data_IF_826986210178
#
_entry.id   IF_826986210178
#
_cell.length_a   1.000
_cell.length_b   1.000
_cell.length_c   1.000
_cell.angle_alpha   90.00
_cell.angle_beta   90.00
_cell.angle_gamma   90.00
#
_symmetry.space_group_name_H-M   'P 1'
#
loop_
_entity.id
_entity.type
_entity.pdbx_description
1 polymer ?
#
# COMPACT_ATOMS: atom_id res chain seq x y z
N UNK A 1 82.36 -18.34 35.68
CA UNK A 1 83.05 -18.36 34.57
C UNK A 1 81.62 -19.09 33.40
N UNK A 2 80.84 -17.94 32.80
CA UNK A 2 79.74 -18.12 32.11
C UNK A 2 80.24 -17.13 30.90
N UNK A 3 80.32 -17.66 29.00
CA UNK A 3 80.77 -16.76 28.23
C UNK A 3 79.50 -16.48 27.73
N UNK A 4 78.65 -15.29 27.51
CA UNK A 4 78.03 -14.88 26.66
C UNK A 4 78.44 -14.75 25.25
N UNK A 5 77.59 -15.44 24.35
CA UNK A 5 78.30 -14.98 23.01
C UNK A 5 76.97 -14.55 22.14
N UNK A 6 77.45 -13.12 22.17
CA UNK A 6 76.55 -11.87 20.84
C UNK A 6 76.48 -12.97 19.85
N UNK A 7 75.40 -12.63 19.40
CA UNK A 7 74.57 -13.11 18.40
C UNK A 7 74.66 -11.69 17.75
N UNK A 8 75.22 -11.46 16.60
CA UNK A 8 75.01 -9.79 15.21
C UNK A 8 73.85 -10.26 14.77
N UNK A 9 72.63 -9.64 15.09
CA UNK A 9 71.31 -9.77 14.34
C UNK A 9 72.10 -8.56 12.92
N UNK A 10 72.13 -9.68 11.74
CA UNK A 10 72.46 -8.10 10.36
C UNK A 10 71.30 -7.87 9.72
N UNK A 11 70.70 -6.93 9.98
CA UNK A 11 69.93 -5.72 9.56
C UNK A 11 69.72 -6.17 7.62
N UNK A 12 68.67 -6.31 7.48
CA UNK A 12 68.61 -6.45 5.86
C UNK A 12 69.42 -4.92 5.35
N UNK A 13 70.13 -4.84 4.09
CA UNK A 13 70.24 -3.53 3.60
C UNK A 13 69.23 -2.57 2.85
N UNK A 14 68.77 -1.59 3.11
CA UNK A 14 68.11 -0.78 2.61
C UNK A 14 67.87 -0.93 0.74
N UNK A 15 66.93 -1.44 0.51
CA UNK A 15 66.27 -2.00 -1.15
C UNK A 15 65.75 -0.37 -1.49
N UNK A 16 66.69 0.10 -2.40
CA UNK A 16 66.89 1.34 -3.09
C UNK A 16 64.96 1.86 -3.06
N UNK A 17 64.62 2.89 -2.40
CA UNK A 17 63.15 3.07 -2.14
C UNK A 17 62.44 3.35 -3.89
N UNK A 18 63.05 3.87 -4.73
CA UNK A 18 62.70 4.03 -6.20
C UNK A 18 62.32 2.78 -6.41
N UNK A 19 62.63 2.02 -6.30
CA UNK A 19 62.50 0.13 -6.89
C UNK A 19 60.91 0.09 -6.25
N UNK A 20 60.66 0.21 -4.99
CA UNK A 20 59.64 -0.10 -3.73
C UNK A 20 58.17 0.99 -4.54
N UNK A 21 59.04 2.15 -5.22
CA UNK A 21 57.90 3.09 -5.23
C UNK A 21 57.85 2.41 -7.06
N UNK A 22 58.04 1.70 -7.79
CA UNK A 22 58.05 1.90 -9.21
C UNK A 22 56.87 0.32 -9.09
N UNK A 23 57.20 -0.58 -8.28
CA UNK A 23 56.48 -1.86 -7.83
C UNK A 23 54.98 -1.63 -7.37
N UNK A 24 54.58 -0.29 -6.37
CA UNK A 24 53.71 -0.34 -5.79
C UNK A 24 52.92 0.72 -6.89
N UNK A 25 53.38 1.27 -8.04
CA UNK A 25 52.54 2.15 -8.42
C UNK A 25 52.48 0.97 -9.93
N UNK A 26 53.20 0.20 -10.46
CA UNK A 26 53.04 -1.53 -11.14
C UNK A 26 51.66 -1.89 -10.73
N UNK A 27 51.43 -2.23 -9.54
CA UNK A 27 50.61 -3.22 -8.44
C UNK A 27 49.44 -2.14 -9.17
N UNK A 28 49.28 -1.15 -8.45
CA UNK A 28 47.93 0.42 -8.73
C UNK A 28 47.39 0.09 -9.95
N UNK A 29 48.41 0.28 -11.26
CA UNK A 29 47.76 0.50 -12.30
C UNK A 29 47.23 -0.57 -12.66
N UNK A 30 47.80 -1.99 -12.96
CA UNK A 30 47.61 -3.45 -12.61
C UNK A 30 46.06 -3.86 -11.83
N UNK A 31 45.97 -3.33 -10.74
CA UNK A 31 44.47 -2.83 -10.07
C UNK A 31 43.65 -2.17 -10.62
N UNK A 32 43.95 -1.09 -11.11
CA UNK A 32 43.16 0.12 -11.73
C UNK A 32 42.96 -0.94 -13.19
N UNK A 33 43.72 -1.81 -13.89
CA UNK A 33 43.29 -2.52 -14.96
C UNK A 33 42.03 -3.36 -14.94
N UNK A 34 42.48 -4.20 -13.66
CA UNK A 34 41.45 -5.84 -13.48
C UNK A 34 40.17 -5.17 -13.15
N UNK A 35 39.84 -3.72 -12.42
CA UNK A 35 38.77 -3.01 -12.39
C UNK A 35 37.92 -2.32 -13.27
N UNK A 36 39.02 -1.77 -14.44
CA UNK A 36 38.25 -1.54 -15.72
C UNK A 36 38.19 -2.97 -16.49
N UNK A 37 38.48 -3.87 -16.45
CA UNK A 37 38.51 -5.06 -17.62
C UNK A 37 37.21 -5.99 -16.40
N UNK A 38 36.50 -5.39 -15.73
CA UNK A 38 35.61 -6.12 -14.94
C UNK A 38 34.43 -5.91 -15.54
N UNK A 39 33.93 -6.81 -16.38
CA UNK A 39 32.57 -6.76 -17.25
C UNK A 39 31.49 -6.23 -16.27
N UNK A 40 31.11 -5.11 -16.55
CA UNK A 40 29.91 -4.69 -15.66
C UNK A 40 28.90 -5.62 -15.87
N UNK A 41 28.39 -6.18 -14.90
CA UNK A 41 27.43 -7.25 -14.80
C UNK A 41 26.38 -6.72 -15.05
N UNK A 42 25.63 -6.60 -16.35
CA UNK A 42 24.26 -6.52 -16.88
C UNK A 42 23.45 -7.47 -16.19
N UNK A 43 23.04 -6.63 -15.49
CA UNK A 43 21.40 -6.89 -14.70
C UNK A 43 21.05 -7.56 -15.41
N UNK A 44 20.93 -9.06 -16.00
CA UNK A 44 20.05 -9.92 -17.13
C UNK A 44 18.51 -9.74 -15.93
N UNK A 45 17.64 -9.76 -16.72
CA UNK A 45 16.16 -9.77 -15.79
C UNK A 45 16.06 -11.44 -15.84
N UNK A 46 15.96 -12.27 -15.24
CA UNK A 46 15.62 -13.72 -14.59
C UNK A 46 14.36 -13.41 -15.14
N UNK A 47 13.77 -14.09 -16.10
CA UNK A 47 12.55 -14.43 -16.10
C UNK A 47 12.01 -15.24 -15.31
N UNK A 48 10.53 -14.97 -15.09
CA UNK A 48 9.60 -15.78 -14.32
C UNK A 48 8.72 -16.78 -14.30
N UNK A 49 9.09 -18.24 -14.65
CA UNK A 49 8.77 -19.18 -15.20
C UNK A 49 7.29 -19.29 -14.84
N UNK A 50 6.45 -19.75 -16.04
CA UNK A 50 4.88 -19.87 -15.77
C UNK A 50 5.09 -21.40 -16.37
N UNK A 51 4.40 -22.47 -15.55
CA UNK A 51 4.20 -23.74 -15.66
C UNK A 51 2.85 -23.67 -16.17
N UNK A 52 2.03 -22.86 -15.68
CA UNK A 52 0.93 -22.92 -16.06
C UNK A 52 -0.25 -23.36 -14.89
N UNK A 53 0.46 -23.93 -13.48
CA UNK A 53 -0.35 -24.42 -11.96
C UNK A 53 -0.47 -23.20 -11.49
N UNK A 54 0.18 -21.99 -10.82
CA UNK A 54 0.23 -21.15 -10.39
C UNK A 54 -0.98 -20.01 -10.42
N UNK A 55 -1.50 -20.05 -9.18
CA UNK A 55 -2.74 -19.40 -9.48
C UNK A 55 -2.72 -18.06 -9.24
N UNK A 56 -0.89 -17.17 -8.12
CA UNK A 56 -1.24 -16.07 -8.30
C UNK A 56 -0.04 -15.86 -8.05
N UNK A 57 0.73 -14.83 -8.76
CA UNK A 57 2.28 -14.08 -8.54
C UNK A 57 2.04 -12.67 -8.33
N UNK A 58 3.13 -12.46 -7.17
CA UNK A 58 3.63 -11.13 -7.12
C UNK A 58 4.75 -10.85 -7.91
N UNK A 59 4.27 -9.49 -8.72
CA UNK A 59 5.63 -9.52 -10.31
C UNK A 59 6.16 -8.18 -8.82
N UNK A 60 6.04 -7.44 -8.40
CA UNK A 60 6.36 -6.48 -7.75
C UNK A 60 7.90 -6.82 -7.32
N UNK A 61 7.58 -7.57 -6.26
CA UNK A 61 8.86 -8.18 -5.57
C UNK A 61 9.73 -8.91 -6.56
N UNK A 62 9.83 -9.30 -7.67
CA UNK A 62 10.09 -10.04 -8.64
C UNK A 62 10.73 -9.20 -9.95
N UNK A 63 10.14 -7.93 -9.86
CA UNK A 63 10.51 -6.75 -10.95
C UNK A 63 11.28 -6.12 -10.88
N UNK A 64 12.13 -5.55 -11.68
CA UNK A 64 13.00 -4.39 -11.39
C UNK A 64 12.55 -3.60 -11.36
N UNK A 65 12.33 -2.61 -10.79
CA UNK A 65 11.52 -0.79 -10.59
C UNK A 65 12.78 0.04 -11.02
N UNK A 66 12.28 0.88 -11.61
CA UNK A 66 13.30 1.87 -12.58
C UNK A 66 12.17 3.39 -11.95
N UNK A 67 13.10 4.20 -11.28
CA UNK A 67 12.40 5.65 -11.36
C UNK A 67 12.72 6.19 -12.38
N UNK A 68 11.59 6.82 -13.16
CA UNK A 68 11.59 7.51 -13.65
C UNK A 68 12.72 8.79 -14.33
N UNK A 69 13.18 8.52 -15.27
CA UNK A 69 14.18 9.59 -15.45
C UNK A 69 14.12 10.31 -16.99
N UNK A 70 13.08 11.09 -17.05
CA UNK A 70 12.28 11.06 -18.32
C UNK A 70 11.18 9.99 -19.36
N UNK A 71 10.78 10.50 -20.35
CA UNK A 71 9.80 9.94 -20.61
C UNK A 71 10.24 8.93 -21.25
N UNK A 72 11.08 8.48 -21.42
CA UNK A 72 11.99 7.34 -22.27
C UNK A 72 12.78 6.52 -21.19
N UNK A 73 12.33 5.14 -22.08
CA UNK A 73 12.74 4.13 -20.66
C UNK A 73 13.81 2.92 -21.92
N UNK A 74 15.13 3.02 -21.83
CA UNK A 74 16.33 2.01 -22.42
C UNK A 74 16.56 0.62 -21.26
N UNK A 75 16.01 -0.61 -21.64
CA UNK A 75 16.74 -1.37 -20.83
C UNK A 75 16.07 -2.75 -21.71
N UNK A 76 17.55 -3.80 -20.92
CA UNK A 76 17.59 -4.78 -21.91
C UNK A 76 16.65 -5.90 -21.64
N UNK A 77 16.62 -6.86 -22.60
CA UNK A 77 15.21 -7.78 -21.98
C UNK A 77 15.71 -8.72 -21.89
N UNK A 78 15.29 -9.72 -20.88
CA UNK A 78 15.54 -11.19 -20.50
C UNK A 78 16.36 -11.86 -21.92
N UNK A 79 16.70 -12.73 -21.34
CA UNK A 79 16.84 -13.80 -22.89
C UNK A 79 15.87 -14.32 -23.49
N UNK A 80 16.11 -14.04 -24.52
CA UNK A 80 14.65 -14.55 -25.72
C UNK A 80 14.67 -16.80 -25.60
N UNK A 81 14.32 -17.36 -26.43
CA UNK A 81 14.43 -18.48 -26.44
C UNK A 81 15.76 -19.17 -27.10
N UNK A 82 15.91 -17.90 -28.22
CA UNK A 82 17.39 -18.14 -28.46
C UNK A 82 18.50 -17.95 -27.50
N UNK A 83 18.47 -17.49 -26.64
CA UNK A 83 19.21 -17.41 -25.63
C UNK A 83 19.81 -15.61 -25.65
N UNK A 84 19.37 -14.87 -26.77
CA UNK A 84 19.69 -13.33 -26.70
C UNK A 84 18.74 -12.08 -26.01
N UNK A 85 19.64 -11.81 -25.70
CA UNK A 85 19.31 -10.42 -24.72
C UNK A 85 18.91 -9.33 -25.83
N UNK A 86 17.82 -8.49 -26.29
CA UNK A 86 18.08 -7.45 -26.87
C UNK A 86 17.35 -6.45 -26.08
N UNK A 87 18.14 -5.07 -26.98
CA UNK A 87 17.65 -3.98 -26.23
C UNK A 87 16.03 -3.02 -26.81
N UNK A 88 14.87 -3.18 -25.63
CA UNK A 88 14.34 -2.27 -25.90
C UNK A 88 13.95 -1.02 -25.45
N UNK A 89 13.35 -0.09 -26.28
CA UNK A 89 12.94 0.93 -26.15
C UNK A 89 11.18 1.10 -25.62
N UNK A 90 11.24 2.20 -24.92
CA UNK A 90 9.92 2.20 -24.59
C UNK A 90 9.94 3.73 -24.48
N UNK A 91 8.33 4.33 -24.78
CA UNK A 91 7.66 5.74 -24.43
C UNK A 91 6.83 5.81 -23.08
N UNK A 92 6.97 6.60 -22.55
CA UNK A 92 5.95 6.69 -21.72
C UNK A 92 4.70 7.42 -22.28
N UNK A 93 3.37 7.06 -22.22
CA UNK A 93 2.14 7.65 -22.52
C UNK A 93 1.83 8.88 -22.45
N UNK A 94 2.09 9.24 -21.66
CA UNK A 94 2.23 10.87 -21.20
C UNK A 94 3.61 11.75 -21.50
N UNK A 95 3.28 12.48 -22.28
CA UNK A 95 4.79 13.09 -23.05
C UNK A 95 5.55 14.11 -22.21
N UNK A 96 6.50 14.09 -21.62
CA UNK A 96 7.15 15.05 -20.97
C UNK A 96 6.86 14.10 -19.26
N UNK A 97 6.34 13.19 -18.86
CA UNK A 97 5.93 12.87 -17.34
C UNK A 97 7.44 11.83 -17.89
N UNK A 98 7.47 11.75 -15.88
CA UNK A 98 8.68 11.07 -15.08
C UNK A 98 7.94 9.80 -14.42
N UNK A 99 7.34 8.75 -15.20
CA UNK A 99 6.69 7.55 -14.30
C UNK A 99 7.84 6.64 -13.88
N UNK A 100 7.32 6.23 -13.03
CA UNK A 100 8.00 4.59 -12.28
C UNK A 100 7.25 3.90 -13.27
N UNK A 101 8.59 2.90 -13.92
CA UNK A 101 8.55 1.79 -14.31
C UNK A 101 8.68 0.44 -13.39
N UNK A 102 8.40 -0.30 -13.67
CA UNK A 102 8.64 -2.08 -13.65
C UNK A 102 8.65 -2.74 -14.69
N UNK A 103 9.70 -3.49 -15.10
CA UNK A 103 10.48 -4.38 -15.68
C UNK A 103 10.23 -5.93 -14.93
N UNK A 104 9.83 -6.55 -15.63
CA UNK A 104 9.32 -8.04 -15.09
C UNK A 104 9.73 -8.66 -16.63
N UNK A 105 9.81 -10.25 -16.89
CA UNK A 105 9.82 -11.03 -17.97
C UNK A 105 9.06 -12.18 -17.51
N UNK A 106 8.40 -12.80 -17.82
CA UNK A 106 7.81 -13.70 -18.24
C UNK A 106 7.92 -14.83 -19.07
N UNK A 107 8.33 -16.20 -18.46
CA UNK A 107 8.74 -17.77 -19.51
C UNK A 107 8.08 -18.71 -19.28
N UNK A 108 6.82 -19.07 -20.79
CA UNK A 108 6.11 -19.88 -20.50
C UNK A 108 6.86 -21.66 -20.54
N UNK A 109 7.21 -22.25 -19.43
CA UNK A 109 7.76 -23.57 -19.02
C UNK A 109 6.85 -24.55 -20.11
N UNK A 110 5.48 -24.63 -19.83
CA UNK A 110 4.14 -25.16 -20.33
C UNK A 110 4.74 -25.85 -21.90
N UNK A 111 3.77 -26.60 -21.98
CA UNK A 111 3.57 -27.23 -23.39
C UNK A 111 2.65 -26.55 -24.16
N UNK A 112 1.50 -25.26 -23.79
CA UNK A 112 0.53 -24.70 -24.12
C UNK A 112 0.29 -23.30 -23.90
N UNK A 113 -0.21 -22.75 -24.56
CA UNK A 113 -0.04 -21.20 -24.61
C UNK A 113 -0.85 -21.26 -23.10
N UNK A 114 -0.40 -20.11 -22.64
CA UNK A 114 -0.82 -19.64 -20.92
C UNK A 114 -1.13 -18.28 -20.92
N UNK A 115 -2.45 -17.87 -20.53
CA UNK A 115 -3.44 -17.20 -20.28
C UNK A 115 -3.33 -16.60 -19.21
N UNK A 116 -2.80 -15.66 -19.01
CA UNK A 116 -2.61 -14.74 -17.43
C UNK A 116 -3.25 -13.46 -17.81
N UNK A 117 -3.94 -12.67 -16.26
CA UNK A 117 -4.36 -11.38 -16.28
C UNK A 117 -3.56 -10.63 -15.20
N UNK A 118 -2.63 -9.58 -16.01
CA UNK A 118 -1.85 -8.97 -14.85
C UNK A 118 -2.82 -7.80 -14.31
N UNK A 119 -2.73 -7.73 -12.97
CA UNK A 119 -3.92 -6.58 -12.47
C UNK A 119 -3.08 -5.72 -11.48
N UNK A 120 -3.64 -4.68 -11.13
CA UNK A 120 -3.30 -3.73 -10.39
C UNK A 120 -4.56 -2.82 -9.41
N UNK A 121 -4.67 -3.00 -8.37
CA UNK A 121 -6.00 -2.46 -7.26
C UNK A 121 -5.71 -0.90 -7.78
N UNK A 122 -6.91 -0.40 -7.82
CA UNK A 122 -6.78 0.96 -7.60
C UNK A 122 -7.26 1.29 -6.50
N UNK A 123 -8.20 0.29 -5.44
CA UNK A 123 -8.35 1.17 -4.34
C UNK A 123 -7.58 0.07 -3.21
N UNK A 124 -6.22 -0.14 -3.45
CA UNK A 124 -5.37 -0.39 -2.46
C UNK A 124 -4.72 1.05 -1.30
N UNK A 125 -4.65 0.86 -0.37
CA UNK A 125 -4.05 1.69 0.61
C UNK A 125 -2.43 1.54 0.41
N UNK A 126 -1.48 0.78 -0.54
CA UNK A 126 -0.81 0.62 -0.71
C UNK A 126 -0.28 1.51 -1.53
N UNK A 127 0.76 2.18 -1.29
CA UNK A 127 0.96 3.02 -3.02
C UNK A 127 0.02 4.15 -3.34
N UNK A 128 -1.00 4.48 -2.42
CA UNK A 128 -1.71 5.31 -2.34
C UNK A 128 -1.33 6.64 -1.56
N UNK A 129 -0.20 6.74 -1.11
CA UNK A 129 0.21 7.66 0.46
C UNK A 129 -1.06 7.99 1.49
N UNK A 130 0.29 7.83 2.64
CA UNK A 130 -0.74 8.16 3.54
C UNK A 130 -1.27 9.52 3.90
N UNK A 131 -1.02 10.83 3.53
CA UNK A 131 -1.56 11.97 3.97
C UNK A 131 -2.09 12.38 2.20
N UNK A 132 -1.98 11.87 1.35
CA UNK A 132 -2.83 12.26 -0.18
C UNK A 132 -3.07 11.19 -0.69
N UNK A 133 -4.27 10.24 -0.05
CA UNK A 133 -4.18 9.21 -0.96
C UNK A 133 -5.11 9.26 -1.99
N UNK A 134 -4.78 8.76 -3.49
CA UNK A 134 -5.17 8.45 -4.67
C UNK A 134 -5.80 7.49 -5.18
N UNK A 135 -7.00 7.12 -4.17
CA UNK A 135 -7.69 5.60 -4.51
C UNK A 135 -8.67 5.44 -5.39
N UNK A 136 -8.76 6.22 -6.61
CA UNK A 136 -9.60 5.68 -7.58
C UNK A 136 -8.55 6.24 -8.40
N UNK A 137 -7.39 6.72 -8.79
CA UNK A 137 -6.44 7.44 -9.85
C UNK A 137 -6.11 5.40 -10.80
N UNK A 138 -5.88 5.90 -11.68
CA UNK A 138 -5.30 4.41 -12.22
C UNK A 138 -3.53 4.46 -11.59
N UNK A 139 -3.45 3.19 -11.48
CA UNK A 139 -1.87 3.36 -11.24
C UNK A 139 -1.16 2.40 -12.39
N UNK A 140 -1.75 1.59 -12.89
CA UNK A 140 -1.21 1.32 -14.06
C UNK A 140 -1.90 1.61 -15.60
N UNK A 141 -0.10 2.50 -16.24
CA UNK A 141 -1.09 3.66 -17.10
C UNK A 141 -1.05 2.56 -18.30
N UNK A 142 0.36 1.77 -18.92
CA UNK A 142 0.40 1.12 -20.18
C UNK A 142 1.12 -0.15 -19.50
N UNK A 143 1.29 -1.17 -20.53
CA UNK A 143 1.79 -2.64 -20.09
C UNK A 143 2.45 -2.69 -21.60
N UNK A 144 3.62 -2.42 -21.69
CA UNK A 144 4.49 -2.58 -22.76
C UNK A 144 5.19 -3.54 -23.00
N UNK A 145 5.20 -4.65 -24.01
CA UNK A 145 6.03 -6.38 -24.11
C UNK A 145 6.65 -6.06 -25.38
N UNK A 146 8.00 -6.54 -24.75
CA UNK A 146 8.80 -6.70 -25.73
C UNK A 146 9.01 -7.57 -27.32
N UNK A 147 8.16 -8.05 -27.41
CA UNK A 147 7.73 -8.84 -28.41
C UNK A 147 5.99 -9.28 -28.45
N UNK A 148 5.63 -9.18 -29.84
CA UNK A 148 3.81 -9.43 -29.95
C UNK A 148 3.15 -8.14 -29.68
N UNK A 149 2.02 -8.69 -29.21
CA UNK A 149 0.78 -7.34 -29.83
C UNK A 149 0.60 -6.80 -28.52
N UNK A 150 0.38 -5.09 -27.71
CA UNK A 150 0.19 -4.85 -27.08
C UNK A 150 -0.77 -5.64 -26.42
N UNK A 151 -0.96 -5.50 -24.79
CA UNK A 151 -2.27 -6.42 -23.66
C UNK A 151 -3.33 -5.71 -24.29
N UNK A 152 -4.51 -6.35 -24.18
CA UNK A 152 -5.45 -5.77 -23.95
C UNK A 152 -5.83 -5.93 -23.20
N UNK A 153 -6.24 -3.87 -22.36
CA UNK A 153 -7.00 -3.55 -20.92
C UNK A 153 -8.50 -3.87 -21.13
N UNK A 154 -8.95 -4.92 -19.67
CA UNK A 154 -9.98 -4.98 -19.86
C UNK A 154 -10.68 -3.34 -18.78
N UNK A 155 -11.28 -3.35 -18.94
CA UNK A 155 -12.16 -1.93 -18.60
C UNK A 155 -12.82 -2.58 -16.74
N UNK A 156 -12.29 -2.02 -15.69
CA UNK A 156 -12.31 -2.09 -14.41
C UNK A 156 -12.23 -1.15 -13.76
N UNK A 157 -13.57 -0.40 -13.08
CA UNK A 157 -13.46 0.40 -12.41
C UNK A 157 -12.61 0.65 -10.80
N UNK A 158 -12.40 -0.93 -10.71
CA UNK A 158 -11.48 -0.81 -9.12
C UNK A 158 -9.69 -1.65 -9.33
N UNK A 159 -10.08 -1.96 -10.70
CA UNK A 159 -8.46 -2.59 -10.75
C UNK A 159 -7.63 -2.13 -12.54
N UNK A 160 -6.73 -2.05 -12.65
CA UNK A 160 -6.15 -2.36 -13.76
C UNK A 160 -6.07 -3.54 -14.41
N UNK A 161 -6.46 -3.57 -15.33
CA UNK A 161 -6.15 -5.42 -15.51
C UNK A 161 -5.53 -5.23 -16.92
N UNK A 162 -4.81 -6.16 -17.32
CA UNK A 162 -4.21 -6.42 -18.76
C UNK A 162 -4.47 -7.60 -18.96
N UNK A 163 -4.98 -8.30 -20.17
CA UNK A 163 -4.92 -9.59 -20.50
C UNK A 163 -3.32 -9.93 -21.37
N UNK A 164 -2.87 -11.31 -20.68
CA UNK A 164 -1.76 -11.00 -21.33
C UNK A 164 -1.58 -12.81 -22.32
N UNK A 165 -1.23 -13.32 -22.89
CA UNK A 165 -1.45 -15.22 -23.59
C UNK A 165 0.47 -15.41 -23.63
N UNK A 166 0.74 -15.44 -22.86
CA UNK A 166 2.56 -16.23 -23.38
C UNK A 166 2.55 -17.45 -23.95
N UNK A 167 3.05 -17.91 -25.06
CA UNK A 167 3.02 -19.24 -26.09
C UNK A 167 4.15 -20.07 -25.69
N UNK A 168 4.19 -21.25 -25.69
CA UNK A 168 4.92 -22.45 -24.90
C UNK A 168 6.65 -22.07 -25.45
N UNK A 169 7.29 -21.90 -24.55
CA UNK A 169 8.74 -21.30 -24.58
C UNK A 169 9.50 -20.22 -24.60
N UNK A 170 8.03 -19.77 -24.96
CA UNK A 170 8.52 -17.43 -25.37
C UNK A 170 8.79 -17.58 -23.98
N UNK A 171 9.66 -16.47 -23.81
CA UNK A 171 10.23 -15.28 -23.26
C UNK A 171 9.47 -14.16 -23.62
N UNK A 172 9.03 -13.35 -22.67
CA UNK A 172 8.27 -11.98 -23.21
C UNK A 172 8.99 -10.81 -21.60
N UNK A 173 9.34 -9.81 -22.25
CA UNK A 173 9.78 -8.82 -21.46
C UNK A 173 8.32 -7.41 -21.16
N UNK A 174 8.03 -7.54 -19.86
CA UNK A 174 7.50 -6.48 -20.11
C UNK A 174 7.66 -5.01 -19.00
N UNK A 175 7.56 -4.04 -19.98
CA UNK A 175 7.23 -2.64 -18.96
C UNK A 175 6.28 -2.20 -18.86
N UNK A 176 5.80 -2.03 -17.67
CA UNK A 176 4.37 -1.38 -17.23
C UNK A 176 5.17 0.06 -16.24
N UNK A 177 4.76 1.06 -17.53
CA UNK A 177 4.06 2.29 -17.02
C UNK A 177 3.29 2.83 -15.91
N UNK A 178 3.67 2.92 -14.50
CA UNK A 178 2.92 3.46 -13.45
C UNK A 178 2.67 4.78 -13.18
N UNK A 179 1.60 5.24 -12.77
CA UNK A 179 1.04 6.36 -13.11
C UNK A 179 1.23 6.92 -11.52
N UNK A 180 1.63 6.27 -10.57
CA UNK A 180 1.97 6.94 -9.52
C UNK A 180 3.31 6.97 -8.86
N UNK A 181 3.61 7.75 -8.20
CA UNK A 181 4.96 7.96 -7.35
C UNK A 181 5.25 6.84 -6.49
N UNK A 182 4.47 6.14 -6.09
CA UNK A 182 4.60 4.48 -5.30
C UNK A 182 4.29 3.74 -5.61
N UNK A 183 5.12 2.81 -5.94
CA UNK A 183 5.09 1.23 -6.57
C UNK A 183 3.60 0.89 -5.80
N UNK A 184 3.00 0.55 -6.66
CA UNK A 184 1.63 -0.35 -6.63
C UNK A 184 1.89 -1.57 -6.86
N UNK A 185 1.24 -2.74 -5.74
CA UNK A 185 1.77 -4.23 -5.81
C UNK A 185 0.74 -4.42 -7.42
N UNK A 186 1.79 -4.68 -8.14
CA UNK A 186 1.58 -5.99 -9.24
C UNK A 186 1.40 -7.74 -9.29
N UNK A 187 0.14 -8.01 -9.73
CA UNK A 187 -0.09 -9.22 -9.36
C UNK A 187 -0.26 -9.84 -10.84
N UNK A 188 -0.14 -11.13 -11.05
CA UNK A 188 -0.52 -11.73 -12.17
C UNK A 188 -1.14 -13.31 -11.75
N UNK A 189 -2.23 -13.08 -12.33
CA UNK A 189 -3.27 -14.26 -12.06
C UNK A 189 -3.55 -15.32 -13.19
N UNK A 190 -3.93 -16.62 -12.37
CA UNK A 190 -4.80 -16.87 -13.54
C UNK A 190 -6.40 -16.99 -13.63
N UNK A 191 -6.48 -16.54 -14.95
CA UNK A 191 -8.00 -15.36 -15.56
C UNK A 191 -9.46 -16.52 -14.48
N UNK A 192 -9.21 -17.30 -14.06
CA UNK A 192 -10.57 -18.23 -13.11
C UNK A 192 -10.02 -17.93 -11.68
N UNK A 193 -9.07 -18.34 -11.13
CA UNK A 193 -8.77 -17.76 -10.00
C UNK A 193 -9.03 -16.68 -9.30
N UNK A 194 -8.58 -15.36 -10.63
CA UNK A 194 -8.76 -14.05 -10.60
C UNK A 194 -10.59 -13.81 -10.34
N UNK A 195 -11.19 -14.07 -10.88
CA UNK A 195 -12.95 -14.41 -10.60
C UNK A 195 -13.21 -15.10 -9.41
N UNK A 196 -12.69 -16.47 -9.20
CA UNK A 196 -13.09 -16.98 -7.78
C UNK A 196 -12.70 -15.65 -6.68
N UNK A 197 -11.30 -15.29 -6.61
CA UNK A 197 -11.58 -14.37 -5.62
C UNK A 197 -12.11 -12.74 -5.41
N UNK A 198 -12.12 -12.11 -6.89
CA UNK A 198 -13.62 -11.06 -6.90
C UNK A 198 -14.84 -11.59 -6.05
N UNK A 199 -15.16 -12.92 -6.50
CA UNK A 199 -16.53 -13.77 -6.22
C UNK A 199 -16.36 -13.75 -4.58
N UNK A 200 -15.69 -14.34 -3.70
CA UNK A 200 -15.52 -14.79 -2.41
C UNK A 200 -15.55 -13.05 -1.43
N UNK A 201 -14.52 -11.93 -2.23
CA UNK A 201 -14.31 -10.59 -1.52
C UNK A 201 -15.89 -10.33 -1.61
N UNK A 202 -16.45 -10.07 -2.87
CA UNK A 202 -18.16 -9.69 -3.29
C UNK A 202 -18.65 -9.90 -1.71
N UNK A 203 -18.63 -11.39 -1.43
CA UNK A 203 -19.58 -12.74 -0.48
C UNK A 203 -18.76 -11.83 0.88
N UNK A 204 -17.57 -11.95 1.53
CA UNK A 204 -17.05 -11.23 2.56
C UNK A 204 -17.55 -9.52 2.60
N UNK A 205 -17.37 -8.61 1.85
CA UNK A 205 -18.00 -7.42 1.46
C UNK A 205 -19.46 -7.47 1.88
N UNK A 206 -20.61 -8.50 1.33
CA UNK A 206 -21.83 -7.85 1.90
C UNK A 206 -22.25 -8.54 3.15
N UNK A 207 -21.33 -9.85 3.77
CA UNK A 207 -21.29 -9.99 5.03
C UNK A 207 -20.98 -8.72 5.95
N UNK A 208 -20.06 -8.70 5.69
CA UNK A 208 -19.67 -7.09 6.48
C UNK A 208 -21.05 -5.96 6.34
N UNK A 209 -21.36 -6.03 5.44
CA UNK A 209 -22.47 -4.64 5.12
C UNK A 209 -23.42 -5.19 5.86
N UNK A 210 -23.81 -6.28 6.22
CA UNK A 210 -25.01 -7.40 6.39
C UNK A 210 -24.91 -6.85 8.19
N UNK A 211 -23.87 -7.38 8.57
CA UNK A 211 -23.30 -7.39 10.06
C UNK A 211 -23.48 -5.74 10.71
N UNK A 212 -22.99 -4.87 9.92
CA UNK A 212 -22.90 -3.51 10.08
C UNK A 212 -24.28 -2.82 10.10
N UNK A 213 -25.03 -3.10 9.42
CA UNK A 213 -26.30 -2.61 9.35
C UNK A 213 -27.06 -2.87 10.68
N UNK A 214 -27.18 -4.71 10.48
CA UNK A 214 -28.08 -5.02 11.73
C UNK A 214 -27.43 -4.73 12.69
N UNK A 215 -26.54 -4.11 13.44
CA UNK A 215 -25.78 -3.67 14.79
C UNK A 215 -26.47 -2.01 14.58
N UNK A 216 -26.29 -1.21 13.68
CA UNK A 216 -26.98 -0.23 13.38
C UNK A 216 -27.86 -0.12 13.76
N UNK A 217 -29.02 -1.06 13.51
CA UNK A 217 -30.80 -1.40 13.49
C UNK A 217 -30.71 -1.57 15.13
N UNK A 218 -29.97 -2.83 15.57
CA UNK A 218 -30.04 -2.87 16.89
C UNK A 218 -29.83 -1.56 18.02
N UNK A 219 -28.97 -0.88 17.63
CA UNK A 219 -28.79 0.32 18.53
C UNK A 219 -29.43 1.06 18.62
N UNK A 220 -29.97 1.37 17.35
CA UNK A 220 -31.15 2.46 17.17
C UNK A 220 -32.46 2.03 17.88
N UNK A 221 -32.71 1.15 18.15
CA UNK A 221 -33.92 0.36 18.47
C UNK A 221 -33.75 0.49 19.95
N UNK A 222 -32.33 0.15 20.75
CA UNK A 222 -31.99 0.13 22.13
C UNK A 222 -32.29 1.70 22.05
N UNK A 223 -31.93 3.00 21.82
CA UNK A 223 -32.03 3.82 21.71
C UNK A 223 -33.59 4.58 21.79
N UNK A 224 -34.29 3.94 21.26
CA UNK A 224 -36.11 4.25 21.13
C UNK A 224 -36.52 3.61 22.58
N UNK A 225 -36.07 2.36 23.07
CA UNK A 225 -36.23 2.14 24.16
C UNK A 225 -36.12 2.42 25.69
N UNK A 226 -34.73 2.99 25.55
CA UNK A 226 -34.27 3.83 26.43
C UNK A 226 -33.83 5.12 27.16
N UNK A 227 -33.77 5.39 25.77
CA UNK A 227 -33.50 7.01 25.39
C UNK A 227 -31.88 7.74 26.32
N UNK A 228 -31.11 7.20 26.20
CA UNK A 228 -29.97 7.35 27.62
C UNK A 228 -28.71 7.77 25.69
N UNK A 229 -28.18 9.02 26.21
CA UNK A 229 -27.25 9.98 24.80
C UNK A 229 -26.35 8.98 24.41
N UNK A 230 -25.96 8.09 25.48
CA UNK A 230 -25.01 7.01 24.67
C UNK A 230 -25.42 6.23 23.47
N UNK A 231 -26.64 5.56 23.80
CA UNK A 231 -26.91 4.86 22.51
C UNK A 231 -27.19 5.47 21.07
N UNK A 232 -27.74 6.64 21.05
CA UNK A 232 -27.69 7.04 19.74
C UNK A 232 -26.36 7.85 19.29
N UNK A 233 -25.31 8.31 19.83
CA UNK A 233 -23.82 8.10 19.61
C UNK A 233 -23.55 7.06 19.17
N UNK A 234 -23.21 5.99 19.49
CA UNK A 234 -22.92 4.93 18.86
C UNK A 234 -23.92 4.32 18.21
N UNK A 235 -24.57 4.34 17.68
CA UNK A 235 -25.83 4.15 16.59
C UNK A 235 -25.20 5.37 15.36
N UNK A 236 -24.98 6.47 15.49
CA UNK A 236 -24.53 7.16 14.72
C UNK A 236 -23.04 6.67 14.51
N UNK A 237 -22.24 6.60 15.17
CA UNK A 237 -20.91 5.34 14.85
C UNK A 237 -21.23 4.61 13.78
N UNK A 238 -21.58 3.46 14.12
CA UNK A 238 -22.18 2.61 13.58
C UNK A 238 -22.66 2.58 11.92
N UNK A 239 -23.51 3.85 12.09
CA UNK A 239 -24.06 4.23 10.55
C UNK A 239 -23.53 4.80 10.12
N UNK A 240 -22.58 5.91 10.59
CA UNK A 240 -21.33 6.92 10.23
C UNK A 240 -20.17 5.49 8.77
N UNK A 241 -20.08 4.45 10.09
CA UNK A 241 -18.94 3.41 9.46
C UNK A 241 -19.99 2.60 8.21
N UNK A 242 -20.86 2.47 8.50
CA UNK A 242 -21.57 1.17 7.13
C UNK A 242 -21.99 2.38 5.74
N UNK A 243 -21.88 4.01 6.05
CA UNK A 243 -22.03 4.40 4.79
C UNK A 243 -20.72 4.23 4.18
N UNK A 244 -19.23 4.74 4.97
CA UNK A 244 -18.15 4.28 4.30
C UNK A 244 -17.88 3.39 3.77
N UNK A 245 -18.23 2.12 4.29
CA UNK A 245 -18.22 0.56 3.71
C UNK A 245 -18.69 0.49 2.52
N UNK A 246 -19.84 1.46 2.33
CA UNK A 246 -20.91 1.07 0.59
C UNK A 246 -20.38 1.72 -0.05
N UNK A 247 -19.44 2.96 0.45
CA UNK A 247 -18.80 4.01 -0.52
C UNK A 247 -17.23 2.99 -0.74
N UNK A 248 -16.63 2.78 0.61
CA UNK A 248 -15.16 1.96 0.24
C UNK A 248 -15.54 0.24 -1.03
N UNK A 249 -16.82 -0.07 -0.09
CA UNK A 249 -17.13 -1.21 -1.83
C UNK A 249 -17.35 -1.18 -2.87
N UNK A 250 -18.10 0.49 -3.03
CA UNK A 250 -18.36 0.80 -3.97
C UNK A 250 -20.02 -0.16 -4.37
N UNK A 251 -20.37 -0.21 -3.31
CA UNK A 251 -21.94 -0.79 -3.24
C UNK A 251 -23.20 0.64 -3.62
N UNK A 252 -22.29 2.12 -3.22
CA UNK A 252 -22.67 2.94 -3.09
C UNK A 252 -23.39 3.59 -4.98
N UNK A 253 -22.04 3.10 -5.80
CA UNK A 253 -23.14 3.56 -7.33
C UNK A 253 -23.59 2.84 -7.82
N UNK A 254 -23.99 1.15 -6.90
CA UNK A 254 -25.01 0.53 -7.81
C UNK A 254 -25.88 0.74 -6.93
N UNK A 255 -25.87 0.91 -6.03
CA UNK A 255 -27.65 1.11 -4.79
C UNK A 255 -28.68 2.56 -5.51
N UNK A 256 -27.41 3.59 -6.10
CA UNK A 256 -28.07 4.93 -5.73
C UNK A 256 -27.47 5.52 -7.50
N UNK A 257 -27.00 4.78 -8.06
CA UNK A 257 -26.89 5.16 -9.81
C UNK A 257 -26.15 6.30 -9.96
N UNK A 258 -24.85 6.53 -9.15
CA UNK A 258 -24.36 8.06 -8.92
C UNK A 258 -23.06 7.81 -9.94
N UNK A 259 -22.76 8.78 -10.46
CA UNK A 259 -21.25 8.64 -11.09
C UNK A 259 -19.94 8.25 -10.07
N UNK A 260 -19.22 7.51 -10.84
CA UNK A 260 -18.04 7.22 -10.51
C UNK A 260 -16.82 8.45 -10.06
N UNK A 261 -17.38 9.36 -10.92
CA UNK A 261 -16.36 10.89 -10.76
C UNK A 261 -16.20 11.42 -9.13
N UNK A 262 -17.40 11.86 -8.68
CA UNK A 262 -18.26 11.90 -7.39
C UNK A 262 -17.15 11.24 -6.06
N UNK A 263 -16.62 10.11 -6.66
CA UNK A 263 -16.21 8.95 -5.47
C UNK A 263 -15.93 9.93 -4.78
N UNK A 264 -14.23 10.12 -4.72
CA UNK A 264 -13.73 10.55 -3.81
C UNK A 264 -14.24 12.34 -3.32
N UNK A 265 -15.49 12.30 -3.11
CA UNK A 265 -16.41 13.59 -2.56
C UNK A 265 -17.49 12.85 -1.19
N UNK A 266 -17.99 11.32 -1.66
CA UNK A 266 -18.44 10.63 -0.68
C UNK A 266 -17.59 9.99 -0.20
N UNK A 267 -16.26 9.39 -0.10
CA UNK A 267 -15.25 9.02 0.12
C UNK A 267 -15.08 9.91 1.61
N UNK A 268 -14.71 10.78 1.17
CA UNK A 268 -14.12 12.42 2.18
C UNK A 268 -15.37 12.43 3.05
N UNK A 269 -16.63 12.88 2.37
CA UNK A 269 -17.65 12.88 2.98
C UNK A 269 -18.15 11.91 4.08
N UNK A 270 -17.51 10.38 4.17
CA UNK A 270 -17.83 9.62 4.98
C UNK A 270 -16.66 9.35 5.89
N UNK A 271 -15.45 9.49 5.31
CA UNK A 271 -14.80 9.30 6.52
C UNK A 271 -14.35 11.01 7.15
N UNK A 272 -15.04 11.57 6.67
CA UNK A 272 -15.01 12.89 8.14
C UNK A 272 -16.07 12.61 8.88
N UNK A 273 -17.32 11.93 7.97
CA UNK A 273 -18.66 11.66 9.02
C UNK A 273 -18.28 10.70 10.14
N UNK A 274 -17.14 9.80 9.91
CA UNK A 274 -16.72 8.58 10.71
C UNK A 274 -16.27 9.30 11.66
N UNK A 275 -14.82 10.37 11.47
CA UNK A 275 -14.39 11.05 12.76
C UNK A 275 -15.13 11.54 13.76
N UNK A 276 -16.14 12.09 13.13
CA UNK A 276 -17.13 13.14 13.57
C UNK A 276 -17.68 12.30 14.71
N UNK A 277 -18.59 11.40 14.05
CA UNK A 277 -19.29 10.73 15.02
C UNK A 277 -18.66 10.00 16.09
N UNK A 278 -17.38 9.63 15.87
CA UNK A 278 -16.37 9.00 17.16
C UNK A 278 -16.06 10.12 17.95
N UNK A 279 -15.83 11.24 17.77
CA UNK A 279 -15.38 12.59 18.53
C UNK A 279 -16.99 12.80 19.25
N UNK A 280 -17.95 12.19 18.78
CA UNK A 280 -19.24 12.66 19.26
C UNK A 280 -19.28 11.65 20.19
N UNK A 281 -19.29 10.35 20.19
CA UNK A 281 -19.49 8.88 20.80
C UNK A 281 -18.53 8.88 22.14
N UNK A 282 -17.28 9.51 21.88
CA UNK A 282 -15.99 9.93 23.31
C UNK A 282 -16.76 10.99 24.06
N UNK A 283 -17.42 11.71 23.69
CA UNK A 283 -17.83 12.99 24.37
C UNK A 283 -19.15 12.47 25.00
N UNK A 284 -19.64 12.04 24.55
CA UNK A 284 -21.11 11.40 25.14
C UNK A 284 -20.74 10.03 26.11
N UNK A 285 -19.90 9.51 26.05
CA UNK A 285 -19.57 8.17 26.85
C UNK A 285 -18.71 8.31 28.07
N UNK A 286 -17.66 9.00 27.65
CA UNK A 286 -16.69 9.97 28.85
C UNK A 286 -17.59 10.93 29.78
N UNK A 287 -18.28 11.63 28.83
CA UNK A 287 -19.57 12.95 29.69
C UNK A 287 -18.30 14.24 30.00
N UNK A 288 -17.88 14.17 29.00
CA UNK A 288 -17.02 15.49 28.71
C UNK A 288 -17.67 16.53 29.19
N UNK A 289 -19.03 16.61 28.55
CA UNK A 289 -19.74 17.81 29.46
C UNK A 289 -19.21 18.45 30.51
N UNK A 290 -19.03 17.17 31.40
CA UNK A 290 -19.69 17.41 32.47
C UNK A 290 -17.66 17.89 33.47
N UNK A 291 -17.03 18.46 32.76
CA UNK A 291 -16.07 18.38 32.73
C UNK A 291 -15.33 19.98 32.76
N UNK A 292 -14.40 19.77 33.73
CA UNK A 292 -13.46 21.38 33.14
C UNK A 292 -13.96 22.02 31.89
N UNK A 293 -14.39 23.27 32.28
CA UNK A 293 -14.52 24.57 30.95
C UNK A 293 -13.69 24.60 29.80
N UNK A 294 -12.85 23.91 30.08
CA UNK A 294 -11.44 23.60 28.51
C UNK A 294 -11.48 22.70 28.09
N UNK A 295 -11.58 21.17 28.74
CA UNK A 295 -12.13 20.73 28.32
C UNK A 295 -13.54 20.26 27.24
N UNK A 296 -14.72 21.21 27.90
CA UNK A 296 -15.87 20.54 27.19
C UNK A 296 -15.70 21.81 25.99
N UNK A 297 -14.90 22.91 26.19
CA UNK A 297 -14.18 23.77 24.97
C UNK A 297 -14.39 23.06 24.21
N UNK A 298 -13.05 22.39 24.01
CA UNK A 298 -11.81 21.65 23.60
C UNK A 298 -12.76 20.87 22.59
N UNK A 299 -13.67 19.83 23.38
CA UNK A 299 -14.27 18.97 22.71
C UNK A 299 -15.57 19.26 22.04
N UNK A 300 -16.17 20.29 22.12
CA UNK A 300 -16.82 21.35 20.94
C UNK A 300 -16.48 21.52 19.94
N UNK A 301 -15.49 22.30 19.88
CA UNK A 301 -14.40 22.82 18.86
C UNK A 301 -13.85 21.77 17.80
N UNK A 302 -13.19 20.44 18.82
CA UNK A 302 -13.04 19.14 17.85
C UNK A 302 -14.79 18.74 16.99
N UNK A 303 -15.53 19.01 17.89
CA UNK A 303 -16.54 17.92 17.28
C UNK A 303 -17.61 18.77 15.68
N UNK A 304 -17.17 20.36 16.42
CA UNK A 304 -17.82 20.77 15.24
C UNK A 304 -16.69 21.68 14.26
N UNK A 305 -15.17 21.67 14.41
CA UNK A 305 -14.39 21.61 13.31
C UNK A 305 -14.67 20.05 12.15
N UNK A 306 -14.74 18.91 12.93
CA UNK A 306 -14.65 17.67 12.20
C UNK A 306 -16.78 17.91 11.24
N UNK A 307 -17.23 18.60 11.66
CA UNK A 307 -17.99 18.69 10.99
C UNK A 307 -17.81 19.65 9.88
N UNK A 308 -17.38 20.78 10.08
CA UNK A 308 -17.17 21.35 9.13
C UNK A 308 -16.32 20.63 7.54
N UNK A 309 -15.61 19.84 8.02
CA UNK A 309 -14.67 19.01 7.20
C UNK A 309 -15.84 18.20 6.54
N UNK A 310 -16.91 18.12 6.53
CA UNK A 310 -17.78 17.10 5.78
C UNK A 310 -18.32 18.35 4.56
N UNK A 311 -18.08 19.45 4.90
CA UNK A 311 -18.52 20.64 3.90
C UNK A 311 -17.40 20.64 3.34
N UNK A 312 -16.05 20.61 3.90
CA UNK A 312 -14.76 20.88 3.07
C UNK A 312 -14.87 19.78 2.19
N UNK A 313 -15.79 18.55 2.40
CA UNK A 313 -14.86 16.96 1.30
C UNK A 313 -15.99 17.97 -0.36
N UNK A 314 -17.16 18.70 -0.23
CA UNK A 314 -17.39 18.49 -1.14
C UNK A 314 -16.52 20.13 -2.31
N UNK A 315 -15.93 20.48 -1.84
CA UNK A 315 -14.96 21.69 -2.32
C UNK A 315 -13.61 20.85 -2.43
N UNK A 316 -12.97 20.53 -1.74
CA UNK A 316 -11.72 19.95 -1.61
C UNK A 316 -11.63 18.93 -1.11
N UNK A 317 -11.83 17.47 -1.83
CA UNK A 317 -11.98 15.82 -0.97
C UNK A 317 -10.84 15.38 -0.56
N UNK A 318 -9.15 15.68 -1.17
CA UNK A 318 -8.48 15.42 -0.75
C UNK A 318 -8.20 16.04 0.72
N UNK A 319 -8.20 17.56 0.63
CA UNK A 319 -7.66 17.91 2.37
C UNK A 319 -8.79 17.51 3.20
N UNK A 320 -10.21 17.24 2.69
CA UNK A 320 -10.92 16.29 3.73
C UNK A 320 -10.84 15.59 4.27
N UNK A 321 -10.59 14.42 3.25
CA UNK A 321 -10.17 13.02 3.98
C UNK A 321 -8.81 13.02 4.86
N UNK A 322 -7.37 14.25 4.04
CA UNK A 322 -6.62 14.12 5.19
C UNK A 322 -6.64 14.21 6.55
N UNK A 323 -6.98 15.50 6.86
CA UNK A 323 -7.37 15.96 7.93
C UNK A 323 -8.58 15.09 8.53
N UNK A 324 -9.68 14.36 8.34
CA UNK A 324 -10.17 12.88 8.93
C UNK A 324 -9.49 11.80 9.31
N UNK A 325 -8.86 11.64 8.15
CA UNK A 325 -7.83 10.36 8.96
C UNK A 325 -6.68 11.04 10.29
N UNK A 326 -6.12 12.13 9.72
CA UNK A 326 -5.32 12.42 10.53
C UNK A 326 -5.87 12.65 11.96
N UNK A 327 -7.25 13.24 11.91
CA UNK A 327 -8.22 13.31 13.10
C UNK A 327 -8.47 11.99 13.93
N UNK A 328 -8.98 11.16 12.80
CA UNK A 328 -9.45 9.94 13.07
C UNK A 328 -8.09 8.67 14.29
N UNK A 329 -7.08 8.90 13.34
CA UNK A 329 -5.62 8.57 14.15
C UNK A 329 -5.61 9.28 15.97
N UNK A 330 -5.42 10.62 15.80
CA UNK A 330 -5.32 11.76 16.97
C UNK A 330 -6.39 11.39 18.21
N UNK A 331 -7.64 11.13 17.59
CA UNK A 331 -8.71 10.92 18.80
C UNK A 331 -8.20 9.66 18.91
N UNK A 332 -8.00 8.62 18.36
CA UNK A 332 -7.74 7.10 18.58
C UNK A 332 -6.66 7.19 19.75
N UNK A 333 -5.60 7.85 19.34
CA UNK A 333 -4.31 7.97 20.60
C UNK A 333 -4.87 8.66 21.52
N UNK A 334 -5.23 10.12 21.32
CA UNK A 334 -5.86 11.13 22.70
C UNK A 334 -6.87 10.16 23.63
N UNK A 335 -7.32 9.80 22.37
CA UNK A 335 -8.70 8.94 23.82
C UNK A 335 -8.62 7.73 23.89
N UNK A 336 -7.04 7.23 23.97
CA UNK A 336 -6.81 6.04 24.14
C UNK A 336 -5.62 6.07 25.74
N UNK A 337 -5.50 7.36 25.63
CA UNK A 337 -4.49 8.12 26.86
C UNK A 337 -5.39 8.55 27.88
N UNK A 338 -6.76 8.82 27.25
CA UNK A 338 -7.16 9.48 27.98
C UNK A 338 -8.28 8.67 28.73
N UNK A 339 -8.94 7.48 28.41
CA UNK A 339 -9.54 6.43 28.78
C UNK A 339 -8.57 5.47 29.89
N UNK A 340 -7.02 5.59 29.66
CA UNK A 340 -6.36 4.81 30.34
C UNK A 340 -6.26 5.95 31.24
N UNK A 341 -5.46 6.67 31.15
CA UNK A 341 -5.90 7.92 32.66
C UNK A 341 -6.74 7.55 33.83
N UNK A 342 -8.48 7.79 32.69
CA UNK A 342 -9.62 7.46 33.92
C UNK A 342 -9.85 6.35 34.32
N UNK A 343 -9.00 5.26 33.38
CA UNK A 343 -9.22 3.59 34.14
C UNK A 343 -8.43 3.63 35.42
N UNK A 344 -7.11 4.18 35.57
CA UNK A 344 -6.10 4.20 36.52
C UNK A 344 -6.58 4.69 37.73
N UNK A 345 -7.48 5.86 37.54
CA UNK A 345 -8.56 6.67 38.61
C UNK A 345 -10.17 6.11 39.12
N UNK A 346 -10.01 4.87 38.66
CA UNK A 346 -11.00 3.43 39.03
C UNK A 346 -12.40 4.19 38.34
N UNK A 347 -12.39 5.02 37.09
CA UNK A 347 -13.74 4.93 36.90
C UNK A 347 -14.19 3.83 36.07
N UNK A 348 -14.98 3.11 35.98
CA UNK A 348 -16.04 1.78 35.94
C UNK A 348 -16.49 1.67 34.20
N UNK A 349 -16.70 3.24 33.71
CA UNK A 349 -17.07 3.24 32.43
C UNK A 349 -15.99 3.16 31.38
N UNK A 350 -14.61 3.46 31.85
CA UNK A 350 -12.98 3.25 31.18
C UNK A 350 -12.84 2.23 31.11
N UNK A 351 -13.17 1.61 32.60
CA UNK A 351 -12.43 0.19 32.50
C UNK A 351 -13.27 -0.61 31.18
N UNK A 352 -14.71 -0.50 31.62
CA UNK A 352 -15.67 -1.24 30.40
C UNK A 352 -15.27 -0.80 28.67
N UNK A 353 -14.61 0.70 28.68
CA UNK A 353 -14.51 1.10 26.79
C UNK A 353 -12.90 0.44 26.84
N UNK A 354 -12.14 0.07 27.28
CA UNK A 354 -10.28 -0.19 27.95
C UNK A 354 -10.25 -1.52 26.71
N UNK A 355 -10.99 -2.57 26.50
CA UNK A 355 -10.30 -3.46 25.93
C UNK A 355 -11.07 -3.19 23.91
N UNK A 356 -12.18 -2.54 24.27
CA UNK A 356 -12.56 -1.94 23.13
C UNK A 356 -11.41 -0.76 22.02
N UNK A 357 -10.97 -0.34 22.62
CA UNK A 357 -10.47 0.66 22.23
C UNK A 357 -8.59 0.29 22.65
N UNK A 358 -8.38 -0.78 22.99
CA UNK A 358 -6.80 -1.65 22.75
C UNK A 358 -7.17 -2.34 21.33
N UNK A 359 -8.31 -3.04 20.89
CA UNK A 359 -8.59 -3.14 19.99
C UNK A 359 -8.43 -2.23 18.91
N UNK A 360 -8.77 -1.18 19.21
CA UNK A 360 -8.81 -0.50 18.10
C UNK A 360 -7.49 0.61 18.01
N UNK A 361 -6.23 0.33 19.05
CA UNK A 361 -5.17 0.44 18.92
C UNK A 361 -4.41 -0.47 18.22
N UNK A 362 -4.67 -1.43 18.27
CA UNK A 362 -4.05 -2.64 17.31
C UNK A 362 -4.49 -2.50 15.97
N UNK A 363 -5.31 -2.41 15.67
CA UNK A 363 -6.30 -2.29 14.33
C UNK A 363 -5.65 -0.75 13.79
N UNK A 364 -5.33 0.14 14.51
CA UNK A 364 -4.63 1.53 13.65
C UNK A 364 -2.84 1.16 13.61
N UNK A 365 -2.42 0.47 14.61
CA UNK A 365 -1.06 -0.21 13.92
C UNK A 365 -0.83 -1.05 13.32
N UNK A 366 -1.83 -1.92 12.83
CA UNK A 366 -1.75 -2.88 11.95
C UNK A 366 -1.71 -1.78 10.39
N UNK A 367 -3.20 -0.98 10.47
CA UNK A 367 -3.44 -0.04 8.99
C UNK A 367 -2.35 0.83 8.62
N UNK A 368 -1.35 1.31 10.15
CA UNK A 368 -0.20 1.94 9.88
C UNK A 368 0.68 0.84 9.35
N UNK A 369 1.19 -0.44 9.39
CA UNK A 369 1.77 -1.38 9.43
C UNK A 369 2.04 -1.65 8.24
N UNK A 370 0.65 -2.11 7.23
CA UNK A 370 -0.14 -2.32 6.16
C UNK A 370 0.33 -0.71 4.78
N UNK A 371 -0.18 0.66 5.60
CA UNK A 371 0.23 1.41 4.91
C UNK A 371 2.14 2.09 4.78
N UNK A 372 2.66 1.46 5.49
CA UNK A 372 3.87 1.35 5.75
C UNK A 372 4.58 0.30 4.25
N UNK A 373 3.76 -0.80 4.17
CA UNK A 373 4.22 -1.64 3.33
C UNK A 373 5.46 -3.43 4.14
N UNK A 374 5.16 -2.76 5.12
CA UNK A 374 5.81 -3.87 6.36
C UNK A 374 4.98 -4.91 6.18
N UNK A 375 3.86 -5.15 6.33
CA UNK A 375 2.75 -6.05 5.84
C UNK A 375 2.39 -6.61 4.98
N UNK A 376 2.67 -7.78 4.06
CA UNK A 376 2.01 -7.94 3.18
C UNK A 376 0.53 -8.85 3.14
N UNK A 377 -0.24 -8.01 2.94
CA UNK A 377 -1.32 -9.27 2.67
C UNK A 377 -2.49 -8.20 2.61
N UNK A 378 -3.76 -8.60 1.06
CA UNK A 378 -4.68 -8.42 1.01
C UNK A 378 -5.74 -8.88 2.43
N UNK A 379 -5.11 -10.42 2.79
CA UNK A 379 -5.52 -10.87 4.31
C UNK A 379 -5.43 -9.61 5.62
N UNK A 380 -5.05 -9.33 5.79
CA UNK A 380 -4.46 -7.86 6.71
C UNK A 380 -5.46 -6.66 6.34
N UNK A 381 -5.99 -6.33 5.05
CA UNK A 381 -6.89 -5.29 4.75
C UNK A 381 -7.77 -5.64 5.07
N UNK A 382 -8.70 -7.21 4.74
CA UNK A 382 -9.57 -7.24 4.82
C UNK A 382 -9.96 -7.84 6.23
N UNK A 383 -9.23 -8.34 7.49
CA UNK A 383 -8.87 -8.93 8.83
C UNK A 383 -9.16 -7.15 9.46
N UNK A 384 -8.12 -6.08 8.90
CA UNK A 384 -8.72 -4.81 9.55
C UNK A 384 -9.66 -3.98 9.55
N UNK A 385 -10.82 -3.80 8.32
CA UNK A 385 -11.62 -4.13 7.71
C UNK A 385 -12.93 -4.46 8.99
N UNK A 386 -12.92 -5.66 8.91
CA UNK A 386 -13.56 -6.76 9.77
C UNK A 386 -13.61 -6.37 11.68
N UNK A 387 -12.21 -5.99 11.92
CA UNK A 387 -11.67 -5.33 13.02
C UNK A 387 -12.09 -4.27 13.80
N UNK A 388 -12.97 -3.48 12.69
CA UNK A 388 -13.56 -2.14 12.73
C UNK A 388 -15.16 -2.14 12.81
N UNK A 389 -15.86 -3.12 12.62
CA UNK A 389 -17.24 -3.64 12.98
C UNK A 389 -17.12 -4.31 13.91
#
# INVERSE_FOLDING_TARGET
MVHIRKIATAWPREGNPAVFLVSRVRMLVLLAMILLVMPATAWALDPIELDGTEKRIELTDKGLAIEGRGDQLQIDTAPGADGISRRMSVRAVTPRSDPNWIVFALRNTSDKPVDRWITVQRYSLIGSGVIWPDLDARRLEALTPSVGFLPQRIENDRADIFKITVDPGQTITYAAEMSTTRLARIYLWQPLEYELHIRERRLFNGIMLGITALLGIFLTAIFAANHKLIFPSAALVTWCVLVYLCVDFGFWHKLLQISAENNAVYRAAAEASMATSLAIFLHAFLRLGNWFGFVRMLSGVLIVSHLALVFVALIDPRLAATFARLSFASIGGIGALMILFLALRGQDRALTLMPTWLLFLVWLFGATMTLTGKLSGDLVVSGLIAGLV
#
